data_IF_907633429497
#
_entry.id   IF_907633429497
#
_cell.length_a   1.000
_cell.length_b   1.000
_cell.length_c   1.000
_cell.angle_alpha   90.00
_cell.angle_beta   90.00
_cell.angle_gamma   90.00
#
_symmetry.space_group_name_H-M   'P 1'
#
loop_
_entity.id
_entity.type
_entity.pdbx_description
1 polymer ?
#
# COMPACT_ATOMS: atom_id res chain seq x y z
N UNK A 1 5.68 45.79 -30.80
CA UNK A 1 4.77 45.85 -29.90
C UNK A 1 3.98 44.66 -30.04
N UNK A 2 3.12 44.53 -30.57
CA UNK A 2 1.86 43.49 -31.23
C UNK A 2 1.99 41.95 -30.76
N UNK A 3 3.54 41.62 -31.32
CA UNK A 3 4.30 40.32 -31.16
C UNK A 3 4.23 40.39 -29.60
N UNK A 4 4.65 40.96 -29.06
CA UNK A 4 5.40 40.95 -27.78
C UNK A 4 4.04 40.10 -26.81
N UNK A 5 3.23 41.68 -26.85
CA UNK A 5 1.93 41.21 -25.70
C UNK A 5 1.00 39.82 -25.85
N UNK A 6 1.36 39.03 -27.15
CA UNK A 6 1.04 38.11 -27.84
C UNK A 6 1.47 37.10 -27.00
N UNK A 7 3.26 37.07 -27.00
CA UNK A 7 4.17 36.45 -26.52
C UNK A 7 3.62 36.52 -24.91
N UNK A 8 3.39 37.17 -24.41
CA UNK A 8 3.24 37.55 -22.83
C UNK A 8 2.01 36.64 -22.72
N UNK A 9 0.99 36.94 -23.18
CA UNK A 9 -0.95 36.30 -23.06
C UNK A 9 -0.50 34.83 -23.20
N UNK A 10 0.40 34.35 -24.02
CA UNK A 10 0.79 32.98 -24.53
C UNK A 10 1.44 31.84 -22.96
N UNK A 11 2.14 32.73 -22.46
CA UNK A 11 3.23 32.73 -21.45
C UNK A 11 2.34 32.29 -20.10
N UNK A 12 1.29 33.57 -20.36
CA UNK A 12 0.37 33.80 -18.89
C UNK A 12 -0.58 32.71 -18.91
N UNK A 13 -1.11 32.32 -19.98
CA UNK A 13 -1.93 31.19 -20.19
C UNK A 13 -1.27 29.60 -19.65
N UNK A 14 -0.16 29.39 -20.34
CA UNK A 14 0.48 28.29 -20.02
C UNK A 14 0.92 28.14 -19.15
N UNK A 15 1.24 29.21 -18.04
CA UNK A 15 1.58 29.11 -16.21
C UNK A 15 0.74 28.78 -15.74
N UNK A 16 -0.80 29.69 -16.10
CA UNK A 16 -2.35 29.34 -15.73
C UNK A 16 -2.23 27.65 -15.84
N UNK A 17 -2.31 27.45 -16.95
CA UNK A 17 -3.12 25.77 -17.62
C UNK A 17 -2.14 24.83 -16.78
N UNK A 18 -0.77 24.91 -16.70
CA UNK A 18 0.55 24.54 -15.64
C UNK A 18 0.30 24.14 -14.11
N UNK A 19 -0.10 25.19 -13.73
CA UNK A 19 -0.42 25.76 -12.28
C UNK A 19 -1.71 24.68 -12.01
N UNK A 20 -2.93 24.76 -12.82
CA UNK A 20 -4.25 24.28 -12.37
C UNK A 20 -3.85 22.77 -12.63
N UNK A 21 -3.18 22.12 -13.85
CA UNK A 21 -2.73 20.56 -13.42
C UNK A 21 -1.96 20.39 -12.67
N UNK A 22 -0.96 21.17 -12.06
CA UNK A 22 -0.42 20.80 -10.32
C UNK A 22 -1.07 20.89 -9.84
N UNK A 23 -2.21 21.62 -9.21
CA UNK A 23 -3.36 21.81 -8.10
C UNK A 23 -4.00 20.52 -8.56
N UNK A 24 -4.69 20.03 -9.60
CA UNK A 24 -5.72 19.08 -9.80
C UNK A 24 -4.99 17.57 -9.67
N UNK A 25 -3.61 17.61 -9.66
CA UNK A 25 -2.84 16.13 -9.51
C UNK A 25 -2.56 16.48 -8.18
N UNK A 26 -2.36 17.24 -7.31
CA UNK A 26 -1.86 17.25 -5.83
C UNK A 26 -3.71 16.68 -4.87
N UNK A 27 -4.44 17.74 -5.69
CA UNK A 27 -5.91 16.92 -4.97
C UNK A 27 -5.76 15.13 -5.06
N UNK A 28 -5.86 15.29 -6.43
CA UNK A 28 -6.03 13.55 -6.44
C UNK A 28 -4.91 12.96 -5.66
N UNK A 29 -4.00 13.20 -5.51
CA UNK A 29 -2.79 12.29 -4.91
C UNK A 29 -3.34 12.53 -3.24
N UNK A 30 -3.98 13.46 -3.02
CA UNK A 30 -3.96 13.79 -1.42
C UNK A 30 -5.16 12.65 -1.28
N UNK A 31 -6.26 12.85 -2.11
CA UNK A 31 -7.28 12.06 -2.06
C UNK A 31 -7.00 10.69 -2.20
N UNK A 32 -6.22 9.94 -3.04
CA UNK A 32 -5.51 8.66 -3.18
C UNK A 32 -4.98 8.49 -2.07
N UNK A 33 -4.49 9.00 -1.14
CA UNK A 33 -3.56 8.84 -0.18
C UNK A 33 -4.32 8.86 1.13
N UNK A 34 -5.66 9.57 1.38
CA UNK A 34 -6.68 9.98 2.41
C UNK A 34 -7.20 8.50 2.52
N UNK A 35 -7.80 8.21 1.19
CA UNK A 35 -8.40 6.88 1.28
C UNK A 35 -7.21 5.77 1.65
N UNK A 36 -6.38 5.19 1.28
CA UNK A 36 -5.46 4.45 1.71
C UNK A 36 -5.12 4.66 3.30
N UNK A 37 -4.83 5.72 3.86
CA UNK A 37 -4.68 5.54 4.82
C UNK A 37 -6.13 5.33 6.11
N UNK A 38 -7.44 5.71 5.27
CA UNK A 38 -8.85 5.00 6.09
C UNK A 38 -8.88 3.66 6.02
N UNK A 39 -8.67 2.95 4.61
CA UNK A 39 -8.24 1.62 4.54
C UNK A 39 -7.38 1.18 5.58
N UNK A 40 -6.31 1.64 5.87
CA UNK A 40 -5.55 0.48 6.81
C UNK A 40 -5.67 0.81 8.21
N UNK A 41 -6.46 1.73 8.63
CA UNK A 41 -7.42 2.46 9.88
C UNK A 41 -8.63 0.99 9.80
N UNK A 42 -9.20 1.11 9.12
CA UNK A 42 -10.38 0.38 9.26
C UNK A 42 -10.22 -1.34 8.96
N UNK A 43 -8.43 -1.50 7.95
CA UNK A 43 -8.01 -3.01 8.28
C UNK A 43 -7.97 -3.47 9.79
N UNK A 44 -6.65 -2.31 10.68
CA UNK A 44 -6.47 -2.39 12.25
C UNK A 44 -7.52 -2.46 12.83
N UNK A 45 -8.76 -1.70 12.67
CA UNK A 45 -9.15 -1.53 13.97
C UNK A 45 -10.19 -2.66 14.11
N UNK A 46 -10.97 -2.95 12.59
CA UNK A 46 -12.18 -3.79 12.51
C UNK A 46 -11.95 -4.99 11.54
N UNK A 47 -11.21 -5.30 10.88
CA UNK A 47 -11.01 -6.45 9.83
C UNK A 47 -10.35 -7.42 10.79
N UNK A 48 -8.83 -6.82 10.93
CA UNK A 48 -8.38 -7.85 11.56
C UNK A 48 -8.01 -8.29 13.44
N UNK A 49 -8.88 -7.57 13.86
CA UNK A 49 -9.53 -7.71 15.21
C UNK A 49 -10.78 -9.12 15.01
N UNK A 50 -11.11 -9.48 14.06
CA UNK A 50 -12.22 -10.53 14.06
C UNK A 50 -11.78 -11.92 14.33
N UNK A 51 -12.26 -12.57 15.66
CA UNK A 51 -12.02 -13.87 15.64
C UNK A 51 -11.65 -14.64 15.19
N UNK A 52 -10.78 -15.48 14.67
CA UNK A 52 -10.11 -16.93 13.38
C UNK A 52 -10.40 -16.49 12.36
N UNK A 53 -10.72 -15.08 11.73
CA UNK A 53 -10.65 -14.64 10.28
C UNK A 53 -9.27 -13.43 10.01
N UNK A 54 -9.41 -12.74 11.58
CA UNK A 54 -8.16 -11.87 11.17
C UNK A 54 -6.94 -11.91 10.85
N UNK A 55 -6.03 -13.03 11.48
CA UNK A 55 -5.08 -13.41 11.49
C UNK A 55 -5.00 -14.23 9.82
N UNK A 56 -6.10 -14.58 9.51
CA UNK A 56 -6.28 -15.15 8.00
C UNK A 56 -6.29 -13.67 7.02
N UNK A 57 -6.88 -12.98 7.17
CA UNK A 57 -7.04 -11.62 6.47
C UNK A 57 -5.97 -10.64 6.49
N UNK A 58 -5.45 -10.98 7.61
CA UNK A 58 -3.99 -10.10 7.81
C UNK A 58 -2.64 -10.60 7.01
N UNK A 59 -3.09 -12.04 7.13
CA UNK A 59 -2.11 -13.34 6.26
C UNK A 59 -2.26 -12.86 4.90
N UNK A 60 -3.56 -12.36 4.21
CA UNK A 60 -3.80 -12.13 3.04
C UNK A 60 -3.33 -11.04 2.05
N UNK A 61 -2.82 -9.82 3.13
CA UNK A 61 -3.30 -8.27 3.25
C UNK A 61 -4.21 -8.00 2.84
N UNK A 62 -5.35 -8.50 2.81
CA UNK A 62 -6.64 -8.36 2.39
C UNK A 62 -7.23 -6.56 1.61
N UNK A 63 -6.61 -6.09 2.34
CA UNK A 63 -6.65 -4.53 2.77
C UNK A 63 -6.15 -4.05 1.12
N UNK A 64 -5.27 -4.43 0.82
CA UNK A 64 -4.50 -4.15 -0.51
C UNK A 64 -4.83 -4.20 -1.25
N UNK A 65 -5.84 -5.43 -1.83
CA UNK A 65 -6.68 -5.57 -3.10
C UNK A 65 -7.53 -3.58 -2.79
N UNK A 66 -7.94 -3.05 -1.99
CA UNK A 66 -8.52 -1.46 -1.96
C UNK A 66 -7.65 -0.46 -2.57
N UNK A 67 -6.29 -0.82 -2.66
CA UNK A 67 -5.71 -0.07 -3.99
C UNK A 67 -5.93 -0.23 -5.40
N UNK A 68 -6.27 -1.07 -5.44
CA UNK A 68 -7.18 -1.56 -7.02
C UNK A 68 -7.92 -0.33 -7.30
N UNK A 69 -8.99 0.41 -6.12
CA UNK A 69 -9.75 1.05 -6.80
C UNK A 69 -8.67 2.44 -6.25
N UNK A 70 -8.32 2.46 -5.09
CA UNK A 70 -7.54 3.91 -5.53
C UNK A 70 -6.36 4.13 -6.43
N UNK A 71 -6.02 3.17 -7.01
CA UNK A 71 -5.28 3.07 -8.48
C UNK A 71 -6.23 3.31 -9.50
N UNK A 72 -7.48 3.12 -9.89
CA UNK A 72 -8.03 2.95 -10.54
C UNK A 72 -8.58 4.38 -10.31
N UNK A 73 -8.98 5.13 -9.05
CA UNK A 73 -9.14 6.84 -9.21
C UNK A 73 -8.26 8.05 -9.43
N UNK A 74 -6.76 7.61 -9.22
CA UNK A 74 -5.60 7.98 -9.63
C UNK A 74 -5.27 8.31 -10.63
N UNK A 75 -5.25 7.26 -11.64
CA UNK A 75 -5.02 6.60 -12.87
C UNK A 75 -6.44 7.46 -14.23
N UNK A 76 -7.64 7.00 -13.60
CA UNK A 76 -8.96 8.05 -14.10
C UNK A 76 -8.34 9.17 -14.00
N UNK A 77 -8.10 9.96 -12.90
CA UNK A 77 -7.67 11.05 -12.33
C UNK A 77 -6.79 12.02 -13.08
N UNK A 78 -5.59 11.36 -13.08
CA UNK A 78 -4.75 11.70 -14.21
C UNK A 78 -4.86 11.91 -15.37
N UNK A 79 -5.85 10.67 -15.80
CA UNK A 79 -6.09 10.82 -17.61
C UNK A 79 -6.51 11.91 -17.87
N UNK A 80 -7.37 12.35 -17.10
CA UNK A 80 -8.59 13.60 -17.09
C UNK A 80 -7.97 15.21 -17.19
N UNK A 81 -7.28 14.82 -16.11
CA UNK A 81 -6.35 15.86 -15.73
C UNK A 81 -5.38 16.19 -17.09
N UNK A 82 -5.17 15.47 -17.66
CA UNK A 82 -4.14 16.24 -19.20
C UNK A 82 -4.95 16.74 -20.12
N UNK A 83 -6.38 17.26 -19.72
CA UNK A 83 -7.07 18.13 -20.34
C UNK A 83 -6.76 19.88 -20.41
N UNK A 84 -5.87 19.82 -19.11
CA UNK A 84 -5.12 20.77 -18.52
C UNK A 84 -4.04 21.38 -19.17
N UNK A 85 -3.48 20.44 -19.91
CA UNK A 85 -1.13 20.51 -20.28
C UNK A 85 -2.17 21.07 -21.52
N UNK A 86 -1.22 21.77 -22.68
CA UNK A 86 -0.85 21.69 -23.84
C UNK A 86 -0.81 20.06 -24.55
N UNK A 87 -1.52 19.71 -25.60
CA UNK A 87 -1.53 18.79 -26.26
C UNK A 87 -0.01 18.13 -27.06
N UNK A 88 0.64 18.86 -27.23
CA UNK A 88 1.98 18.51 -27.87
C UNK A 88 2.95 17.69 -26.74
N UNK A 89 2.44 18.39 -25.06
CA UNK A 89 3.38 17.58 -24.32
C UNK A 89 2.64 16.92 -23.39
N UNK A 90 1.64 17.05 -22.73
CA UNK A 90 0.07 16.55 -21.84
C UNK A 90 0.65 14.87 -21.51
N UNK A 91 0.47 13.93 -22.72
CA UNK A 91 0.58 12.69 -22.45
C UNK A 91 1.70 12.31 -22.11
N UNK A 92 3.13 12.85 -22.36
CA UNK A 92 4.09 12.53 -21.86
C UNK A 92 4.48 12.75 -20.50
N UNK A 93 4.32 14.08 -20.24
CA UNK A 93 4.22 14.25 -18.82
C UNK A 93 3.72 13.72 -18.04
N UNK A 94 2.32 13.79 -18.47
CA UNK A 94 1.10 12.83 -17.62
C UNK A 94 1.51 11.44 -16.78
N UNK A 95 1.82 10.57 -18.27
CA UNK A 95 2.65 9.17 -18.30
C UNK A 95 4.11 9.02 -17.35
N UNK A 96 4.71 10.22 -17.38
CA UNK A 96 5.85 10.24 -16.48
C UNK A 96 5.26 10.82 -14.83
N UNK A 97 5.20 11.17 -14.60
CA UNK A 97 4.45 11.19 -13.34
C UNK A 97 4.10 10.59 -13.05
N UNK A 98 2.78 9.82 -13.33
CA UNK A 98 2.12 8.42 -12.88
C UNK A 98 3.09 7.24 -13.40
N UNK A 99 4.11 7.11 -13.69
CA UNK A 99 4.88 6.35 -13.61
C UNK A 99 5.79 6.33 -12.14
N UNK A 100 6.35 7.37 -11.69
CA UNK A 100 6.89 8.18 -10.49
C UNK A 100 5.91 8.19 -9.19
N UNK A 101 4.80 8.25 -9.42
CA UNK A 101 3.36 8.56 -8.87
C UNK A 101 2.74 7.05 -7.91
N UNK A 102 3.00 6.11 -8.85
CA UNK A 102 2.29 4.74 -8.71
C UNK A 102 3.28 3.99 -7.34
N UNK A 103 4.62 3.89 -7.65
CA UNK A 103 5.37 3.23 -6.72
C UNK A 103 5.04 3.86 -5.61
N UNK A 104 5.54 5.68 -5.62
CA UNK A 104 5.42 6.51 -4.64
C UNK A 104 4.37 6.07 -3.50
N UNK A 105 3.11 5.91 -4.20
CA UNK A 105 1.83 6.10 -2.96
C UNK A 105 1.71 4.76 -2.79
N UNK A 106 1.93 3.55 -3.88
CA UNK A 106 1.99 2.17 -3.41
C UNK A 106 2.55 2.06 -1.83
N UNK A 107 4.18 2.60 -1.72
CA UNK A 107 4.98 1.81 -0.61
C UNK A 107 4.53 3.12 0.97
N UNK A 108 3.38 3.72 0.30
CA UNK A 108 2.78 4.96 1.73
C UNK A 108 2.22 3.97 2.30
N UNK A 109 1.19 2.67 1.90
CA UNK A 109 0.60 1.53 2.92
C UNK A 109 1.65 1.37 3.93
N UNK A 110 2.74 1.05 3.72
CA UNK A 110 3.80 0.20 4.37
C UNK A 110 4.08 1.60 5.63
N UNK A 111 4.11 2.56 5.55
CA UNK A 111 4.27 4.32 5.96
C UNK A 111 2.87 4.23 6.94
N UNK A 112 1.69 3.88 6.41
CA UNK A 112 0.83 4.57 7.45
C UNK A 112 0.48 3.19 8.65
N UNK A 113 0.91 1.87 8.20
CA UNK A 113 0.63 0.73 8.56
C UNK A 113 1.44 0.55 10.15
N UNK A 114 2.88 1.37 9.74
CA UNK A 114 3.88 1.29 10.72
C UNK A 114 3.73 2.54 11.85
N UNK A 115 3.02 3.45 11.06
CA UNK A 115 2.62 4.06 11.97
C UNK A 115 1.44 4.06 13.21
N UNK A 116 0.46 3.58 12.70
CA UNK A 116 -0.79 2.70 13.18
C UNK A 116 -0.19 1.79 14.43
N UNK A 117 0.70 0.54 13.79
CA UNK A 117 1.17 -0.23 14.85
C UNK A 117 2.02 0.65 15.93
N UNK A 118 2.93 1.78 15.75
CA UNK A 118 3.28 2.22 16.84
C UNK A 118 2.33 2.81 17.91
N UNK A 119 1.47 3.91 17.12
CA UNK A 119 0.16 4.26 17.98
C UNK A 119 -0.96 2.78 19.17
N UNK A 120 -1.17 1.84 18.07
CA UNK A 120 -1.64 0.88 18.79
C UNK A 120 -0.42 -0.08 20.10
N UNK A 121 0.72 -0.09 19.84
CA UNK A 121 1.59 -0.47 20.84
C UNK A 121 1.76 0.27 22.21
N UNK A 122 1.47 2.17 21.68
CA UNK A 122 1.79 2.98 22.56
C UNK A 122 0.20 2.62 23.34
N UNK A 123 -0.75 2.54 22.64
CA UNK A 123 -2.22 2.52 23.81
C UNK A 123 -2.24 1.53 24.54
N UNK A 124 -2.12 0.20 24.22
CA UNK A 124 -1.61 -0.96 24.52
C UNK A 124 -0.82 -1.28 25.85
N UNK A 125 0.35 -0.69 25.56
CA UNK A 125 1.48 -0.44 26.80
C UNK A 125 1.24 0.86 28.07
N UNK A 126 -0.19 1.22 27.17
CA UNK A 126 -0.42 2.51 28.34
C UNK A 126 1.61 3.63 28.51
N UNK A 127 2.05 3.45 27.17
CA UNK A 127 3.17 4.56 27.33
C UNK A 127 2.98 5.68 26.37
N UNK A 128 4.27 6.20 26.26
CA UNK A 128 4.10 7.49 25.13
C UNK A 128 4.76 6.55 23.83
N UNK A 129 4.35 7.59 22.94
CA UNK A 129 4.37 6.80 21.39
C UNK A 129 5.99 6.92 20.82
N UNK A 130 6.59 8.05 21.79
CA UNK A 130 8.24 7.95 21.33
C UNK A 130 8.90 6.74 22.19
N UNK A 131 8.50 5.65 23.25
CA UNK A 131 8.93 4.94 23.87
C UNK A 131 8.38 3.71 22.97
N UNK A 132 7.22 3.79 22.69
CA UNK A 132 6.38 2.93 22.23
C UNK A 132 7.54 2.95 20.51
N UNK A 133 7.89 3.66 20.09
CA UNK A 133 8.95 4.03 18.89
C UNK A 133 9.67 3.28 18.91
N UNK A 134 10.78 3.42 20.24
CA UNK A 134 12.14 3.23 20.18
C UNK A 134 12.05 1.65 20.49
N UNK A 135 10.83 0.98 21.29
CA UNK A 135 10.66 -0.42 21.40
C UNK A 135 10.76 -0.93 20.65
N UNK A 136 9.19 -0.73 19.23
CA UNK A 136 9.36 -1.54 18.27
C UNK A 136 10.14 -0.96 17.73
N UNK A 137 10.90 -0.19 17.17
CA UNK A 137 12.56 -0.30 16.40
C UNK A 137 13.64 -1.18 16.81
N UNK A 138 13.87 -1.16 18.28
CA UNK A 138 14.39 -1.88 18.74
C UNK A 138 14.21 -3.28 18.44
N UNK A 139 12.96 -3.70 18.52
CA UNK A 139 12.49 -5.28 18.31
C UNK A 139 12.53 -5.43 16.67
N UNK A 140 12.66 -4.40 15.88
CA UNK A 140 12.73 -4.81 14.54
C UNK A 140 14.27 -4.44 13.90
N UNK A 141 15.19 -3.83 14.30
CA UNK A 141 16.45 -4.01 14.39
C UNK A 141 17.29 -5.38 14.83
N UNK A 142 16.43 -5.83 15.92
CA UNK A 142 17.06 -7.90 16.33
C UNK A 142 16.27 -8.47 15.18
N UNK A 143 14.87 -8.20 15.02
CA UNK A 143 14.23 -9.13 13.93
C UNK A 143 15.07 -9.09 12.46
N UNK A 144 15.07 -7.84 11.85
CA UNK A 144 15.60 -7.59 10.25
C UNK A 144 17.06 -6.83 10.33
N UNK A 145 17.86 -6.41 11.14
CA UNK A 145 18.72 -5.39 11.21
C UNK A 145 18.56 -4.06 10.83
N UNK A 146 17.28 -3.99 11.04
CA UNK A 146 17.05 -2.26 10.36
C UNK A 146 16.10 -1.76 11.09
N UNK A 147 16.15 -0.71 11.21
CA UNK A 147 14.86 -0.31 12.06
C UNK A 147 14.41 0.83 11.27
N UNK A 148 12.82 0.88 12.22
CA UNK A 148 11.90 2.15 11.02
C UNK A 148 10.81 1.68 10.18
N UNK A 149 10.40 2.22 9.37
CA UNK A 149 9.55 1.75 8.32
C UNK A 149 10.47 0.65 7.16
N UNK A 150 11.38 0.96 7.23
CA UNK A 150 12.21 -0.11 6.27
C UNK A 150 12.00 -1.42 7.26
N UNK A 151 12.87 -1.73 8.61
CA UNK A 151 12.87 -2.60 9.27
C UNK A 151 11.34 -3.53 9.76
N UNK A 152 10.03 -2.54 9.64
CA UNK A 152 8.64 -2.96 9.26
C UNK A 152 8.51 -3.50 7.92
N UNK A 153 8.63 -2.89 7.05
CA UNK A 153 8.50 -3.23 5.75
C UNK A 153 9.21 -4.61 5.51
N UNK A 154 10.77 -5.10 5.86
CA UNK A 154 10.71 -6.37 5.96
C UNK A 154 10.34 -7.67 7.14
N UNK A 155 10.16 -6.96 8.21
CA UNK A 155 9.10 -7.59 8.81
C UNK A 155 8.10 -8.27 8.52
N UNK A 156 7.42 -7.20 7.92
CA UNK A 156 5.99 -7.83 7.27
C UNK A 156 6.48 -8.77 6.87
N UNK A 157 7.26 -8.60 5.72
CA UNK A 157 7.00 -9.45 4.74
C UNK A 157 7.46 -10.63 4.98
N UNK A 158 8.16 -10.98 6.12
CA UNK A 158 8.59 -12.43 6.41
C UNK A 158 7.59 -12.83 7.07
N UNK A 159 6.93 -12.27 8.30
CA UNK A 159 6.08 -12.31 9.62
C UNK A 159 4.68 -12.05 8.82
N UNK A 160 4.22 -12.90 9.42
CA UNK A 160 2.32 -12.80 8.94
C UNK A 160 1.70 -12.05 10.33
N UNK A 161 2.17 -11.82 11.37
CA UNK A 161 2.08 -11.42 13.02
C UNK A 161 3.00 -10.22 13.02
N UNK A 162 1.86 -9.11 13.89
CA UNK A 162 2.86 -7.79 14.49
C UNK A 162 2.59 -7.62 15.70
N UNK A 163 3.75 -7.82 16.89
CA UNK A 163 3.25 -7.97 18.15
C UNK A 163 2.86 -6.56 18.24
N UNK A 164 1.10 -7.09 19.01
CA UNK A 164 0.73 -5.55 19.64
C UNK A 164 0.90 -5.33 21.53
N UNK A 165 1.70 -6.14 21.77
CA UNK A 165 2.57 -5.58 23.06
C UNK A 165 3.71 -6.39 23.39
N UNK A 166 4.93 -5.74 24.35
CA UNK A 166 5.81 -6.16 24.74
C UNK A 166 6.10 -7.53 25.01
N UNK A 167 5.01 -8.29 25.91
CA UNK A 167 4.61 -9.65 26.02
C UNK A 167 5.15 -10.27 24.74
N UNK A 168 4.28 -10.16 23.81
CA UNK A 168 4.03 -10.24 22.59
C UNK A 168 5.53 -10.49 21.62
N UNK A 169 6.14 -9.40 21.85
CA UNK A 169 7.60 -9.42 21.07
C UNK A 169 8.86 -10.16 21.87
N UNK A 170 8.41 -10.80 22.81
CA UNK A 170 9.32 -11.60 23.64
C UNK A 170 9.19 -13.35 23.06
N UNK A 171 7.53 -13.40 23.01
CA UNK A 171 7.12 -14.09 22.81
C UNK A 171 6.64 -14.58 21.03
N UNK A 172 7.30 -13.98 20.19
CA UNK A 172 7.25 -13.88 18.82
C UNK A 172 7.35 -15.16 18.56
N UNK A 173 8.03 -15.86 18.53
CA UNK A 173 8.40 -17.21 17.75
C UNK A 173 7.17 -18.20 18.24
N UNK A 174 6.15 -18.02 19.41
CA UNK A 174 5.27 -19.00 20.05
C UNK A 174 4.03 -18.29 19.09
N UNK A 175 3.97 -17.49 18.86
CA UNK A 175 2.68 -16.50 18.26
C UNK A 175 2.98 -16.60 17.04
N UNK A 176 4.09 -16.84 16.52
CA UNK A 176 4.35 -17.45 14.79
C UNK A 176 3.69 -19.00 14.92
N UNK A 177 4.27 -20.15 15.88
CA UNK A 177 3.91 -21.09 15.32
C UNK A 177 2.12 -21.62 15.83
N UNK A 178 1.98 -20.58 16.71
CA UNK A 178 0.49 -20.82 16.58
C UNK A 178 -0.75 -20.18 16.09
N UNK A 179 -0.21 -19.10 15.43
CA UNK A 179 -0.42 -18.54 13.47
C UNK A 179 -0.43 -19.65 12.50
N UNK A 180 0.98 -20.13 12.48
CA UNK A 180 1.40 -21.43 11.54
C UNK A 180 0.23 -22.63 11.83
N UNK A 181 0.15 -23.07 12.94
CA UNK A 181 -0.66 -23.86 12.90
C UNK A 181 -1.95 -23.78 12.44
N UNK A 182 -2.48 -23.18 12.83
CA UNK A 182 -3.94 -22.46 12.53
C UNK A 182 -4.17 -22.40 11.43
N UNK A 183 -3.08 -21.54 10.33
CA UNK A 183 -3.23 -21.83 8.97
C UNK A 183 -3.35 -23.30 8.11
N UNK A 184 -2.38 -23.67 8.68
CA UNK A 184 -1.89 -25.31 8.33
C UNK A 184 -2.82 -26.35 8.73
N UNK A 185 -3.94 -26.00 10.04
CA UNK A 185 -4.95 -26.54 9.97
C UNK A 185 -5.71 -26.19 8.75
N UNK A 186 -5.84 -25.06 8.73
CA UNK A 186 -7.19 -24.95 7.29
C UNK A 186 -7.06 -25.54 6.06
N UNK A 187 -5.22 -25.31 5.62
CA UNK A 187 -4.70 -26.53 4.79
C UNK A 187 -5.19 -27.63 5.06
N UNK A 188 -4.84 -28.31 5.51
CA UNK A 188 -5.30 -29.73 6.01
C UNK A 188 -6.56 -29.95 5.75
N UNK A 189 -7.19 -29.16 6.39
CA UNK A 189 -8.81 -29.53 6.25
C UNK A 189 -8.95 -29.70 4.81
N UNK A 190 -8.95 -28.32 4.26
CA UNK A 190 -8.61 -28.12 2.91
C UNK A 190 -8.11 -29.30 2.04
N UNK A 191 -6.81 -30.19 2.05
CA UNK A 191 -6.47 -30.95 1.49
C UNK A 191 -7.00 -32.27 1.33
N UNK A 192 -8.03 -32.76 3.21
CA UNK A 192 -8.55 -33.91 3.18
C UNK A 192 -9.76 -33.24 1.89
N UNK A 193 -10.20 -32.11 2.23
CA UNK A 193 -11.38 -32.07 0.95
C UNK A 193 -10.76 -32.03 -0.43
N UNK A 194 -9.65 -31.98 -0.83
CA UNK A 194 -9.30 -32.15 -2.24
C UNK A 194 -8.62 -33.54 -2.74
N UNK A 195 -8.51 -34.40 -1.61
CA UNK A 195 -7.61 -35.79 -1.83
C UNK A 195 -6.36 -35.37 -2.22
N UNK A 196 -5.85 -34.15 -2.07
CA UNK A 196 -4.30 -34.19 -2.50
C UNK A 196 -3.52 -34.03 -1.70
N UNK A 197 -2.67 -35.08 -1.44
CA UNK A 197 -1.35 -35.18 -0.79
C UNK A 197 0.01 -34.39 -0.94
N UNK A 198 -0.32 -32.98 -0.54
CA UNK A 198 0.87 -32.73 -1.48
C UNK A 198 1.58 -31.64 -0.14
N UNK A 199 1.21 -31.40 0.60
CA UNK A 199 1.58 -30.21 1.38
C UNK A 199 2.25 -30.69 2.98
N UNK A 200 3.46 -31.19 3.14
CA UNK A 200 4.16 -31.52 4.61
C UNK A 200 4.70 -30.38 5.43
N UNK A 201 4.91 -30.18 6.68
CA UNK A 201 4.81 -29.39 7.17
C UNK A 201 5.78 -28.50 7.42
N UNK A 202 7.13 -28.79 6.68
CA UNK A 202 8.84 -28.43 6.38
C UNK A 202 8.42 -27.45 4.93
N UNK A 203 7.79 -28.21 4.20
CA UNK A 203 7.59 -27.47 2.30
C UNK A 203 6.66 -25.84 3.04
N UNK A 204 6.39 -25.71 3.87
CA UNK A 204 4.73 -25.15 3.93
C UNK A 204 5.54 -24.02 5.02
N UNK A 205 6.88 -24.01 5.70
CA UNK A 205 7.37 -22.89 6.38
C UNK A 205 7.97 -21.95 5.36
N UNK A 206 9.02 -23.08 4.20
CA UNK A 206 9.45 -22.12 3.18
C UNK A 206 8.38 -20.93 2.28
N UNK A 207 7.51 -21.70 2.11
CA UNK A 207 6.27 -21.30 1.24
C UNK A 207 5.84 -19.54 1.83
N UNK A 208 5.42 -19.78 3.40
CA UNK A 208 5.45 -18.47 4.46
C UNK A 208 6.61 -17.39 4.06
N UNK A 209 7.99 -17.80 4.13
CA UNK A 209 8.61 -16.94 3.95
C UNK A 209 8.68 -16.08 2.73
N UNK A 210 8.33 -16.67 1.27
CA UNK A 210 7.98 -15.94 0.00
C UNK A 210 6.91 -15.43 -0.09
N UNK A 211 5.58 -15.81 0.80
CA UNK A 211 4.23 -15.61 0.04
C UNK A 211 4.10 -13.56 0.68
N UNK A 212 4.74 -13.69 1.13
CA UNK A 212 4.60 -11.98 1.69
C UNK A 212 5.35 -10.96 0.52
N UNK A 213 6.62 -11.13 0.15
CA UNK A 213 7.00 -10.85 -1.11
C UNK A 213 6.22 -10.97 -2.57
N UNK A 214 5.59 -12.23 -2.74
CA UNK A 214 4.94 -12.52 -3.50
C UNK A 214 3.55 -11.64 -3.90
N UNK A 215 2.75 -11.65 -2.94
CA UNK A 215 1.88 -11.08 -2.68
C UNK A 215 2.19 -9.57 -2.84
N UNK A 216 2.54 -9.05 -2.25
CA UNK A 216 3.06 -7.54 -2.27
C UNK A 216 4.03 -7.17 -3.60
N UNK A 217 4.15 -8.14 -4.89
CA UNK A 217 4.71 -7.89 -6.39
C UNK A 217 3.01 -7.79 -6.68
N UNK A 218 2.43 -9.09 -6.53
CA UNK A 218 1.23 -9.24 -7.10
C UNK A 218 -0.05 -8.33 -6.71
N UNK A 219 -0.09 -7.47 -5.77
CA UNK A 219 -1.18 -6.27 -5.55
C UNK A 219 -0.38 -5.03 -6.14
N UNK A 220 1.08 -5.29 -6.31
CA UNK A 220 1.83 -3.69 -6.94
C UNK A 220 1.86 -4.25 -8.27
N UNK A 221 1.61 -5.22 -8.95
CA UNK A 221 1.43 -5.44 -10.51
C UNK A 221 -0.08 -5.04 -10.83
N UNK A 222 -0.99 -5.84 -9.78
CA UNK A 222 -2.46 -5.38 -10.55
C UNK A 222 -2.85 -4.01 -10.18
N UNK A 223 -2.06 -3.38 -8.87
CA UNK A 223 -2.60 -1.47 -9.11
C UNK A 223 -1.72 -0.90 -10.37
N UNK A 224 -1.04 -1.16 -10.69
CA UNK A 224 -0.10 -0.81 -11.97
C UNK A 224 -0.79 -0.38 -12.90
N UNK A 225 -0.91 -2.08 -13.24
CA UNK A 225 -2.00 -2.51 -14.52
C UNK A 225 -3.50 -1.50 -14.19
N UNK A 226 -4.05 -1.40 -13.89
CA UNK A 226 -5.57 -0.84 -12.80
C UNK A 226 -4.74 0.80 -13.28
N UNK A 227 -3.75 1.17 -12.66
CA UNK A 227 -3.48 2.55 -12.42
C UNK A 227 -3.55 2.96 -14.18
N UNK A 228 -2.56 2.24 -14.85
CA UNK A 228 -2.54 2.17 -16.95
C UNK A 228 -4.04 2.32 -17.19
N UNK A 229 -4.53 1.04 -16.90
CA UNK A 229 -5.65 1.24 -18.20
C UNK A 229 -6.81 2.40 -18.13
N UNK A 230 -7.10 2.41 -16.58
CA UNK A 230 -7.67 3.76 -16.04
C UNK A 230 -7.13 5.06 -16.26
N UNK A 231 -6.14 5.34 -16.44
CA UNK A 231 -5.22 6.56 -17.49
C UNK A 231 -5.69 6.73 -18.71
N UNK A 232 -5.35 5.92 -19.33
CA UNK A 232 -6.08 5.15 -20.90
C UNK A 232 -7.32 5.57 -21.44
N UNK A 233 -8.54 5.49 -20.36
CA UNK A 233 -10.06 5.81 -20.13
C UNK A 233 -10.11 6.80 -20.05
N UNK A 234 -9.28 7.99 -18.92
CA UNK A 234 -9.14 9.20 -18.45
C UNK A 234 -8.57 10.12 -20.12
N UNK A 235 -7.57 9.31 -20.46
CA UNK A 235 -7.47 10.48 -21.42
C UNK A 235 -8.17 9.90 -23.41
N UNK A 236 -8.74 8.76 -23.24
CA UNK A 236 -9.29 8.77 -24.17
C UNK A 236 -11.13 9.66 -24.25
N UNK A 237 -11.29 9.53 -23.04
CA UNK A 237 -12.71 10.84 -22.32
C UNK A 237 -12.53 12.32 -22.89
N UNK A 238 -11.32 12.31 -22.87
CA UNK A 238 -10.77 13.97 -23.28
C UNK A 238 -10.54 14.40 -24.50
N UNK A 239 -10.28 12.83 -25.40
CA UNK A 239 -10.18 13.21 -26.66
C UNK A 239 -11.19 12.98 -27.46
N UNK A 240 -12.40 12.65 -27.18
CA UNK A 240 -13.63 13.16 -27.67
C UNK A 240 -15.03 13.80 -27.02
N UNK A 241 -13.81 14.87 -26.34
CA UNK A 241 -14.88 15.62 -25.45
C UNK A 241 -14.13 17.26 -26.47
#
# INVERSE_FOLDING_TARGET
MLLLVHGIMLLLRLLFQTGLYIATTVVIVAISLYIKFVAELIGDEIVYKIPLLGDLLLSIEIIEILNVLVFAILGLGFGVATILLPRSFSNRVSYLLLLTLVPCIYSSSVFFKYQIWVQSFSINENISYSQAQKMTNTFLRYKTQNESILGFYLYTANFPVIPAKEKEMVETDELMNNTYQRIAYVFAYANELLQKKYFTPTKIDSLFKWRGWILRVFYFLVSMFTAIVNFKTGLNTVRRS
#
